data_IF_382330931239
#
_entry.id   IF_382330931239
#
_cell.length_a   1.000
_cell.length_b   1.000
_cell.length_c   1.000
_cell.angle_alpha   90.00
_cell.angle_beta   90.00
_cell.angle_gamma   90.00
#
_symmetry.space_group_name_H-M   'P 1'
#
loop_
_entity.id
_entity.type
_entity.pdbx_description
1 polymer ?
#
# COMPACT_ATOMS: atom_id res chain seq x y z
N UNK A 1 36.86 0.82 7.66
CA UNK A 1 36.12 0.82 6.18
C UNK A 1 36.50 -0.32 5.61
N UNK A 2 35.15 -0.86 4.95
CA UNK A 2 35.20 -1.96 4.06
C UNK A 2 33.88 -1.92 3.48
N UNK A 3 33.32 -1.71 2.43
CA UNK A 3 32.47 -2.16 1.36
C UNK A 3 32.54 -3.60 1.31
N UNK A 4 31.73 -4.59 1.56
CA UNK A 4 31.39 -5.23 0.20
C UNK A 4 29.79 -5.46 0.65
N UNK A 5 29.26 -5.45 -1.03
CA UNK A 5 27.75 -5.87 -1.34
C UNK A 5 28.09 -7.31 -1.61
N UNK A 6 27.45 -8.27 -0.78
CA UNK A 6 26.32 -9.25 -1.28
C UNK A 6 25.11 -9.25 -2.14
N UNK A 7 25.23 -9.88 -2.92
CA UNK A 7 24.12 -10.26 -4.21
C UNK A 7 22.74 -10.00 -4.22
N UNK A 8 22.05 -9.73 -4.95
CA UNK A 8 20.43 -9.32 -4.77
C UNK A 8 20.03 -10.65 -5.54
N UNK A 9 20.24 -11.74 -5.01
CA UNK A 9 20.09 -13.72 -5.62
C UNK A 9 18.57 -13.76 -5.54
N UNK A 10 17.49 -13.26 -4.53
CA UNK A 10 16.44 -13.70 -4.48
C UNK A 10 14.54 -12.88 -5.34
N UNK A 11 15.45 -11.79 -5.91
CA UNK A 11 14.49 -11.11 -6.31
C UNK A 11 14.39 -11.19 -7.89
N UNK A 12 15.17 -12.36 -8.37
CA UNK A 12 15.49 -13.07 -9.76
C UNK A 12 14.43 -14.10 -10.59
N UNK A 13 14.01 -15.00 -9.32
CA UNK A 13 12.92 -16.16 -9.26
C UNK A 13 11.33 -15.72 -10.14
N UNK A 14 11.18 -14.59 -9.37
CA UNK A 14 9.48 -13.77 -9.89
C UNK A 14 8.94 -13.11 -11.18
N UNK A 15 10.29 -12.85 -12.30
CA UNK A 15 10.10 -12.15 -13.43
C UNK A 15 9.84 -13.22 -14.17
N UNK A 16 9.54 -14.29 -14.04
CA UNK A 16 9.79 -15.69 -15.36
C UNK A 16 8.03 -14.83 -16.01
N UNK A 17 7.74 -14.01 -16.14
CA UNK A 17 6.71 -13.56 -17.05
C UNK A 17 7.53 -13.44 -18.41
N UNK A 18 7.71 -14.17 -19.08
CA UNK A 18 8.86 -13.75 -20.33
C UNK A 18 8.23 -13.19 -21.35
N UNK A 19 8.67 -11.93 -21.19
CA UNK A 19 8.18 -10.62 -22.35
C UNK A 19 9.33 -10.99 -23.86
N UNK A 20 8.66 -11.71 -24.55
CA UNK A 20 9.98 -11.93 -26.08
C UNK A 20 10.69 -10.64 -26.56
N UNK A 21 12.10 -10.56 -26.76
CA UNK A 21 12.83 -9.66 -26.85
C UNK A 21 12.85 -9.23 -27.86
N UNK A 22 13.58 -8.08 -27.43
CA UNK A 22 14.96 -6.66 -28.15
C UNK A 22 13.90 -6.40 -29.54
N UNK A 23 13.68 -5.21 -29.27
CA UNK A 23 13.38 -4.11 -30.51
C UNK A 23 14.54 -2.99 -30.73
N UNK A 24 15.15 -2.99 -30.79
CA UNK A 24 16.13 -1.57 -30.59
C UNK A 24 15.24 -0.47 -30.30
N UNK A 25 15.58 -0.21 -28.33
CA UNK A 25 15.27 0.94 -28.26
C UNK A 25 15.79 2.35 -28.56
N UNK A 26 15.41 3.08 -29.37
CA UNK A 26 15.92 3.94 -29.85
C UNK A 26 16.58 5.23 -28.97
N UNK A 27 17.78 5.88 -28.95
CA UNK A 27 18.30 6.08 -27.91
C UNK A 27 17.99 7.71 -26.75
N UNK A 28 16.87 8.47 -27.54
CA UNK A 28 16.04 9.47 -27.27
C UNK A 28 14.89 8.60 -26.69
N UNK A 29 14.28 7.93 -26.69
CA UNK A 29 13.36 6.96 -25.61
C UNK A 29 13.92 6.65 -24.70
N UNK A 30 15.13 6.13 -24.65
CA UNK A 30 15.85 5.57 -23.47
C UNK A 30 15.81 6.65 -22.67
N UNK A 31 16.35 7.94 -23.21
CA UNK A 31 17.07 9.38 -22.15
C UNK A 31 15.74 9.71 -21.66
N UNK A 32 14.51 10.01 -22.54
CA UNK A 32 13.31 9.82 -21.40
C UNK A 32 12.68 9.29 -21.16
N UNK A 33 13.26 8.06 -20.75
CA UNK A 33 13.30 7.08 -19.34
C UNK A 33 13.96 7.13 -18.20
N UNK A 34 15.09 7.48 -18.82
CA UNK A 34 16.12 7.62 -17.95
C UNK A 34 16.02 8.61 -17.45
N UNK A 35 15.31 9.94 -17.55
CA UNK A 35 15.12 11.21 -17.63
C UNK A 35 13.77 11.20 -16.25
N UNK A 36 12.39 10.56 -16.73
CA UNK A 36 11.70 10.45 -15.64
C UNK A 36 11.93 9.73 -14.99
N UNK A 37 12.94 8.69 -14.48
CA UNK A 37 13.16 8.43 -13.88
C UNK A 37 13.97 8.71 -13.03
N UNK A 38 15.20 9.31 -13.99
CA UNK A 38 15.84 10.04 -12.27
C UNK A 38 15.68 11.44 -11.78
N UNK A 39 14.55 11.98 -12.76
CA UNK A 39 13.99 13.41 -11.74
C UNK A 39 12.81 13.47 -10.85
N UNK A 40 13.13 13.37 -9.90
CA UNK A 40 11.81 13.77 -9.11
C UNK A 40 10.79 15.16 -9.82
N UNK A 41 11.51 16.15 -10.79
CA UNK A 41 10.40 17.16 -10.98
C UNK A 41 9.51 16.52 -11.95
N UNK A 42 10.13 16.13 -12.95
CA UNK A 42 9.13 15.17 -13.96
C UNK A 42 8.11 14.09 -13.43
N UNK A 43 8.44 13.42 -12.27
CA UNK A 43 7.62 12.53 -11.28
C UNK A 43 6.47 13.75 -11.01
N UNK A 44 6.61 14.71 -10.15
CA UNK A 44 5.65 15.52 -9.91
C UNK A 44 5.23 16.06 -10.93
N UNK A 45 5.75 16.87 -11.90
CA UNK A 45 4.46 17.43 -13.03
C UNK A 45 3.80 16.33 -13.57
N UNK A 46 4.19 14.95 -13.94
CA UNK A 46 2.88 13.82 -14.50
C UNK A 46 2.50 13.55 -13.65
N UNK A 47 2.73 13.69 -12.36
CA UNK A 47 1.50 13.40 -11.23
C UNK A 47 0.63 14.27 -10.89
N UNK A 48 1.14 15.92 -10.93
CA UNK A 48 0.08 16.55 -10.84
C UNK A 48 -0.96 16.89 -12.05
N UNK A 49 -0.12 16.69 -13.23
CA UNK A 49 -1.09 16.72 -14.75
C UNK A 49 -1.95 15.53 -14.45
N UNK A 50 -1.73 14.57 -14.22
CA UNK A 50 -2.74 13.20 -13.75
C UNK A 50 -3.88 13.55 -13.19
N UNK A 51 -3.38 14.25 -11.88
CA UNK A 51 -4.16 14.31 -10.37
C UNK A 51 -5.08 15.27 -10.90
N UNK A 52 -4.80 16.55 -11.89
CA UNK A 52 -5.12 17.46 -12.37
C UNK A 52 -5.93 17.06 -13.73
N UNK A 53 -6.03 16.60 -14.38
CA UNK A 53 -6.86 15.00 -15.04
C UNK A 53 -8.11 14.63 -14.15
N UNK A 54 -8.05 14.06 -13.60
CA UNK A 54 -9.13 13.13 -12.49
C UNK A 54 -9.92 13.85 -11.16
N UNK A 55 -9.34 15.22 -11.04
CA UNK A 55 -10.03 16.10 -10.11
C UNK A 55 -10.99 16.45 -10.80
N UNK A 56 -10.83 17.52 -12.39
CA UNK A 56 -11.77 17.68 -12.88
C UNK A 56 -13.11 16.62 -13.49
N UNK A 57 -12.42 15.51 -13.43
CA UNK A 57 -13.57 14.47 -13.94
C UNK A 57 -14.16 14.18 -12.29
N UNK A 58 -13.86 14.39 -11.73
CA UNK A 58 -14.29 13.95 -10.36
C UNK A 58 -15.36 15.06 -9.86
N UNK A 59 -15.06 16.60 -10.21
CA UNK A 59 -15.50 17.44 -10.24
C UNK A 59 -16.54 17.79 -11.35
N UNK A 60 -16.16 17.70 -12.50
CA UNK A 60 -17.91 17.19 -13.61
C UNK A 60 -18.83 16.25 -13.04
N UNK A 61 -17.83 15.25 -12.15
CA UNK A 61 -19.09 13.60 -11.88
C UNK A 61 -19.86 14.04 -10.71
N UNK A 62 -19.82 14.82 -10.14
CA UNK A 62 -20.17 15.47 -9.10
C UNK A 62 -21.42 16.69 -9.25
N UNK A 63 -21.53 17.21 -10.55
CA UNK A 63 -22.20 18.63 -10.87
C UNK A 63 -23.24 17.82 -12.01
N UNK A 64 -22.69 16.76 -12.85
CA UNK A 64 -23.29 16.14 -13.70
C UNK A 64 -24.82 16.01 -12.70
N UNK A 65 -24.67 14.85 -11.96
CA UNK A 65 -25.98 14.51 -11.63
C UNK A 65 -26.75 15.68 -10.63
N UNK A 66 -26.64 16.67 -10.03
CA UNK A 66 -27.05 17.73 -9.16
C UNK A 66 -27.40 18.84 -10.54
N UNK A 67 -27.05 18.96 -11.01
CA UNK A 67 -27.89 19.73 -12.20
C UNK A 67 -28.33 19.15 -12.99
N UNK A 68 -28.39 18.11 -13.47
CA UNK A 68 -29.52 16.81 -14.02
C UNK A 68 -30.72 16.68 -13.28
N UNK A 69 -30.53 16.55 -11.91
CA UNK A 69 -31.54 16.74 -11.12
C UNK A 69 -32.81 17.91 -10.95
N UNK A 70 -32.01 19.06 -10.96
CA UNK A 70 -32.46 20.10 -10.76
C UNK A 70 -33.43 20.51 -12.07
N UNK A 71 -32.72 19.38 -13.26
CA UNK A 71 -33.35 19.69 -14.50
C UNK A 71 -34.26 18.99 -15.33
N UNK A 72 -34.26 17.80 -14.33
CA UNK A 72 -35.00 16.70 -14.44
C UNK A 72 -35.98 15.97 -13.62
N UNK A 73 -36.47 16.74 -12.78
CA UNK A 73 -37.58 16.59 -11.53
C UNK A 73 -38.53 17.00 -12.74
N UNK A 74 -39.81 15.92 -12.76
CA UNK A 74 -40.95 15.60 -14.07
C UNK A 74 -41.16 16.63 -13.81
N UNK A 75 -41.63 17.59 -12.62
CA UNK A 75 -42.72 18.40 -12.05
C UNK A 75 -41.94 19.55 -12.51
N UNK A 76 -40.47 19.85 -12.56
CA UNK A 76 -39.69 21.22 -12.78
C UNK A 76 -39.53 21.12 -14.17
N UNK A 77 -39.37 19.81 -15.38
CA UNK A 77 -39.38 19.93 -16.41
C UNK A 77 -40.78 20.58 -17.23
N UNK A 78 -41.60 20.11 -16.62
CA UNK A 78 -43.14 20.71 -17.25
C UNK A 78 -43.47 21.42 -16.55
N UNK A 79 -42.91 22.61 -15.84
CA UNK A 79 -43.56 24.09 -15.61
C UNK A 79 -42.43 24.50 -16.16
N UNK A 80 -41.03 24.33 -15.96
CA UNK A 80 -40.29 24.95 -17.14
C UNK A 80 -40.47 25.33 -18.15
N UNK A 81 -40.93 24.09 -19.31
CA UNK A 81 -41.37 23.79 -20.83
C UNK A 81 -42.55 24.79 -20.72
N UNK A 82 -43.66 24.16 -19.97
CA UNK A 82 -44.68 25.60 -20.01
C UNK A 82 -44.85 26.96 -19.60
N UNK A 83 -43.78 27.21 -18.88
CA UNK A 83 -43.91 28.78 -18.17
C UNK A 83 -43.08 29.20 -19.75
N UNK A 84 -42.11 28.58 -20.11
CA UNK A 84 -41.36 29.12 -20.86
C UNK A 84 -41.71 29.42 -22.86
N UNK A 85 -42.90 28.09 -22.77
CA UNK A 85 -43.53 28.27 -23.90
C UNK A 85 -44.54 29.63 -23.67
N UNK A 86 -45.04 29.93 -22.47
CA UNK A 86 -45.80 30.89 -22.13
C UNK A 86 -45.47 32.09 -22.13
N UNK A 87 -43.68 32.31 -21.47
CA UNK A 87 -43.31 33.84 -21.68
C UNK A 87 -42.38 34.27 -23.05
N UNK A 88 -42.55 32.92 -24.31
CA UNK A 88 -42.15 33.24 -25.52
C UNK A 88 -43.07 34.00 -26.02
N UNK A 89 -44.27 34.15 -25.68
CA UNK A 89 -44.95 34.74 -26.17
C UNK A 89 -45.73 35.96 -26.04
N UNK A 90 -44.67 36.66 -24.24
CA UNK A 90 -44.92 37.77 -23.84
C UNK A 90 -44.06 38.59 -24.15
N UNK A 91 -42.82 38.04 -23.77
CA UNK A 91 -41.60 38.87 -23.85
C UNK A 91 -40.19 38.40 -25.07
N UNK A 92 -40.12 38.54 -26.15
CA UNK A 92 -38.66 38.21 -26.98
C UNK A 92 -37.47 37.87 -26.36
N UNK A 93 -37.57 39.24 -25.11
CA UNK A 93 -36.09 39.17 -24.54
C UNK A 93 -36.57 39.03 -23.06
N UNK A 94 -35.88 37.98 -22.82
CA UNK A 94 -35.17 37.69 -21.14
C UNK A 94 -34.75 36.64 -20.84
N UNK A 95 -33.20 37.19 -20.24
CA UNK A 95 -32.77 35.92 -19.77
C UNK A 95 -32.38 34.42 -19.57
N UNK A 96 -33.31 33.87 -20.39
CA UNK A 96 -33.28 32.65 -20.16
C UNK A 96 -31.75 31.18 -20.75
N UNK A 97 -31.04 32.31 -21.48
CA UNK A 97 -29.68 31.99 -21.92
C UNK A 97 -29.13 32.08 -21.25
N UNK A 98 -28.71 32.69 -20.12
CA UNK A 98 -27.44 32.24 -19.23
C UNK A 98 -27.73 30.87 -18.34
N UNK A 99 -28.30 29.98 -18.25
CA UNK A 99 -28.34 28.32 -17.24
C UNK A 99 -28.12 27.64 -18.34
N UNK A 100 -28.84 27.63 -19.37
CA UNK A 100 -28.24 26.79 -20.22
C UNK A 100 -27.13 26.81 -20.78
N UNK A 101 -26.36 28.36 -21.17
CA UNK A 101 -24.59 28.29 -21.32
C UNK A 101 -24.29 28.72 -20.00
N UNK A 102 -24.56 28.08 -19.08
CA UNK A 102 -23.42 27.78 -18.02
C UNK A 102 -23.25 26.27 -17.60
N UNK A 103 -25.20 25.23 -17.92
CA UNK A 103 -24.34 24.15 -17.74
C UNK A 103 -23.56 23.64 -18.83
N UNK A 104 -23.84 23.85 -20.16
CA UNK A 104 -23.13 23.93 -21.38
C UNK A 104 -21.60 24.12 -21.67
N UNK A 105 -21.46 25.30 -20.56
CA UNK A 105 -20.18 25.69 -20.62
C UNK A 105 -19.13 24.99 -19.56
N UNK A 106 -19.34 24.19 -18.36
CA UNK A 106 -18.93 23.37 -17.76
C UNK A 106 -18.86 21.93 -18.03
N UNK A 107 -19.63 21.67 -18.85
CA UNK A 107 -19.51 19.80 -19.73
C UNK A 107 -17.90 20.08 -21.13
N UNK A 108 -18.25 21.14 -21.60
CA UNK A 108 -17.02 21.48 -22.81
C UNK A 108 -15.77 21.88 -21.97
N UNK A 109 -15.36 22.13 -20.56
CA UNK A 109 -14.08 22.23 -20.29
C UNK A 109 -13.66 21.49 -19.66
N UNK A 110 -14.20 20.43 -19.14
CA UNK A 110 -14.06 18.83 -18.99
C UNK A 110 -13.71 18.22 -20.10
N UNK A 111 -14.57 18.34 -20.86
CA UNK A 111 -14.28 16.99 -21.98
C UNK A 111 -12.97 17.54 -22.64
N UNK A 112 -12.47 18.51 -22.88
CA UNK A 112 -11.64 19.53 -23.43
C UNK A 112 -10.18 18.91 -22.59
N UNK A 113 -10.57 19.23 -21.54
CA UNK A 113 -9.08 18.81 -20.19
C UNK A 113 -8.56 17.63 -20.38
N UNK A 114 -9.96 16.70 -20.29
CA UNK A 114 -9.43 15.06 -20.39
C UNK A 114 -9.21 14.48 -21.87
N UNK A 115 -9.29 15.35 -23.01
CA UNK A 115 -8.83 15.27 -24.24
C UNK A 115 -7.23 15.59 -23.74
N UNK A 116 -7.09 16.84 -23.52
CA UNK A 116 -5.88 17.41 -23.56
C UNK A 116 -4.93 15.94 -22.82
N UNK A 117 -5.43 16.09 -21.73
CA UNK A 117 -4.81 15.01 -20.42
C UNK A 117 -4.21 13.05 -21.75
N UNK A 118 -5.30 13.07 -21.92
CA UNK A 118 -5.31 11.70 -22.77
C UNK A 118 -3.93 11.68 -24.20
N UNK A 119 -3.91 13.04 -24.42
CA UNK A 119 -3.31 13.22 -26.03
C UNK A 119 -1.61 13.56 -25.11
N UNK A 120 -1.58 13.89 -24.04
CA UNK A 120 -0.25 14.07 -23.35
C UNK A 120 -0.01 12.90 -22.62
N UNK A 121 -0.82 11.83 -22.03
CA UNK A 121 -0.68 10.57 -21.61
C UNK A 121 -0.30 9.55 -22.93
N UNK A 122 -1.07 9.67 -24.47
CA UNK A 122 -0.54 9.25 -25.37
C UNK A 122 0.99 9.37 -25.62
N UNK A 123 1.19 10.64 -25.36
CA UNK A 123 2.89 10.77 -25.97
C UNK A 123 3.85 10.09 -25.06
N UNK A 124 3.24 10.02 -23.98
CA UNK A 124 4.18 9.19 -23.17
C UNK A 124 4.18 7.64 -23.09
N UNK A 125 3.07 7.25 -23.47
CA UNK A 125 2.49 6.07 -24.05
C UNK A 125 2.80 5.55 -25.18
N UNK A 126 3.60 6.17 -26.19
CA UNK A 126 3.85 6.24 -27.89
C UNK A 126 5.71 5.91 -27.49
N UNK A 127 6.21 6.85 -26.54
CA UNK A 127 7.63 6.75 -26.11
C UNK A 127 7.87 5.58 -25.40
N UNK A 128 6.81 5.67 -24.37
CA UNK A 128 7.40 4.30 -23.22
C UNK A 128 7.21 3.14 -23.40
N UNK A 129 5.88 3.30 -23.81
CA UNK A 129 5.47 1.45 -24.11
C UNK A 129 5.31 1.37 -25.43
N UNK A 130 5.37 1.77 -26.40
CA UNK A 130 5.84 1.31 -27.54
C UNK A 130 6.79 1.79 -28.51
N UNK A 131 7.24 3.00 -27.94
CA UNK A 131 9.65 2.79 -28.05
C UNK A 131 9.11 3.10 -29.70
N UNK A 132 8.42 3.88 -30.20
CA UNK A 132 8.68 4.02 -31.29
C UNK A 132 9.37 5.87 -31.25
N UNK A 133 9.82 6.22 -32.30
CA UNK A 133 10.54 7.50 -32.58
C UNK A 133 10.02 8.67 -31.82
N UNK A 134 10.60 9.90 -31.29
CA UNK A 134 10.24 10.58 -30.31
C UNK A 134 9.21 11.40 -31.56
N UNK A 135 9.86 11.78 -32.74
CA UNK A 135 9.83 12.49 -33.08
C UNK A 135 7.70 12.07 -33.99
N UNK A 136 7.42 10.96 -34.00
CA UNK A 136 6.81 10.74 -34.63
C UNK A 136 5.10 11.09 -32.92
N UNK A 137 5.84 10.45 -32.31
CA UNK A 137 5.12 10.78 -30.97
C UNK A 137 4.71 12.39 -31.03
N UNK A 138 6.07 13.13 -31.09
CA UNK A 138 5.46 14.90 -31.16
C UNK A 138 4.80 14.99 -32.35
N UNK A 139 5.11 14.49 -33.28
CA UNK A 139 4.20 14.86 -34.91
C UNK A 139 2.43 14.33 -34.47
N UNK A 140 2.33 13.59 -33.66
CA UNK A 140 1.16 13.45 -33.35
C UNK A 140 0.50 14.14 -32.68
N UNK A 141 1.00 14.30 -30.92
CA UNK A 141 0.66 15.41 -29.96
C UNK A 141 0.78 16.69 -30.76
N UNK A 142 1.41 17.26 -31.52
CA UNK A 142 1.64 18.48 -32.46
C UNK A 142 0.26 18.75 -33.01
N UNK A 143 -0.05 17.59 -33.93
CA UNK A 143 -1.28 17.34 -34.79
C UNK A 143 -2.62 17.64 -33.53
N UNK A 144 -2.88 16.69 -32.71
CA UNK A 144 -4.02 16.48 -32.23
C UNK A 144 -4.17 17.50 -30.73
N UNK A 145 -3.13 17.78 -30.33
CA UNK A 145 -2.50 18.96 -29.18
C UNK A 145 -3.01 20.16 -29.52
N UNK A 146 -2.40 20.58 -30.88
CA UNK A 146 -2.84 22.16 -31.21
C UNK A 146 -4.42 22.45 -31.87
N UNK A 147 -5.17 21.43 -31.60
CA UNK A 147 -6.47 21.32 -32.10
C UNK A 147 -7.48 21.53 -30.67
N UNK A 148 -7.10 20.94 -29.31
CA UNK A 148 -7.41 20.67 -28.52
C UNK A 148 -7.09 21.70 -28.01
N UNK A 149 -5.75 22.53 -27.80
CA UNK A 149 -5.00 23.62 -27.37
C UNK A 149 -6.07 25.38 -27.76
N UNK A 150 -6.21 25.04 -28.49
CA UNK A 150 -6.72 25.76 -29.72
C UNK A 150 -8.24 25.92 -28.92
N UNK A 151 -9.01 24.35 -29.26
CA UNK A 151 -10.73 24.28 -28.22
C UNK A 151 -10.49 24.88 -26.68
N UNK A 152 -9.32 24.88 -25.89
CA UNK A 152 -8.96 25.04 -24.93
C UNK A 152 -9.06 26.84 -24.73
N UNK A 153 -8.41 27.33 -25.90
CA UNK A 153 -8.31 28.61 -25.53
C UNK A 153 -9.41 29.43 -25.95
N UNK A 154 -9.83 28.93 -27.03
CA UNK A 154 -11.52 29.31 -26.92
C UNK A 154 -12.83 29.42 -25.64
N UNK A 155 -12.55 28.42 -24.88
CA UNK A 155 -13.38 27.50 -24.11
C UNK A 155 -12.94 28.60 -22.89
N UNK A 156 -11.61 28.81 -22.29
CA UNK A 156 -10.91 30.08 -21.45
C UNK A 156 -11.41 30.94 -21.29
N UNK A 157 -11.80 31.95 -22.51
CA UNK A 157 -11.88 33.44 -23.07
C UNK A 157 -13.59 33.30 -22.10
N UNK A 158 -14.66 31.98 -22.34
CA UNK A 158 -15.79 31.94 -21.88
C UNK A 158 -15.92 31.92 -20.19
N UNK A 159 -14.72 31.32 -19.58
CA UNK A 159 -14.72 31.28 -17.97
C UNK A 159 -15.33 32.08 -17.47
N UNK A 160 -15.00 33.28 -17.59
CA UNK A 160 -15.32 34.61 -16.71
C UNK A 160 -16.99 34.57 -16.76
N UNK A 161 -18.04 34.58 -17.74
CA UNK A 161 -19.11 34.46 -17.84
C UNK A 161 -19.35 33.21 -17.15
N UNK A 162 -19.28 32.16 -16.65
CA UNK A 162 -19.59 30.84 -16.06
C UNK A 162 -18.89 29.41 -15.30
N UNK A 163 -17.42 29.19 -15.89
CA UNK A 163 -17.14 28.18 -16.15
C UNK A 163 -16.14 28.08 -15.26
N UNK A 164 -15.79 29.19 -13.96
CA UNK A 164 -14.89 29.07 -12.88
C UNK A 164 -15.32 28.04 -11.87
N UNK A 165 -16.47 28.01 -12.08
CA UNK A 165 -17.26 27.14 -10.52
C UNK A 165 -15.99 25.77 -10.55
N UNK A 166 -16.60 24.61 -11.62
CA UNK A 166 -15.87 23.48 -11.53
C UNK A 166 -14.29 23.89 -11.27
N UNK A 167 -13.93 24.73 -11.96
CA UNK A 167 -12.37 24.47 -12.20
C UNK A 167 -11.96 24.89 -10.63
N UNK A 168 -12.77 25.89 -9.83
CA UNK A 168 -12.62 26.21 -8.47
C UNK A 168 -12.66 24.58 -7.32
N UNK A 169 -13.97 24.02 -7.32
CA UNK A 169 -14.39 22.64 -7.33
C UNK A 169 -12.50 21.79 -7.52
N UNK A 170 -12.55 21.81 -8.95
CA UNK A 170 -11.54 20.70 -9.12
C UNK A 170 -10.21 21.34 -8.54
N UNK A 171 -10.19 22.75 -8.38
CA UNK A 171 -9.08 22.77 -7.60
C UNK A 171 -8.83 22.71 -6.13
N UNK A 172 -10.14 22.61 -5.30
CA UNK A 172 -9.74 22.45 -4.00
C UNK A 172 -9.96 20.65 -4.11
N UNK A 173 -10.06 19.97 -5.01
CA UNK A 173 -10.20 18.11 -4.63
C UNK A 173 -8.62 18.19 -5.04
N UNK A 174 -8.20 18.72 -6.34
CA UNK A 174 -6.49 18.88 -6.43
C UNK A 174 -6.16 18.71 -5.16
N UNK A 175 -6.05 20.40 -4.68
CA UNK A 175 -5.26 20.55 -3.16
C UNK A 175 -4.98 19.55 -2.24
N UNK A 176 -6.93 18.54 -1.76
CA UNK A 176 -6.86 17.63 -0.79
C UNK A 176 -6.14 16.95 -1.30
N UNK A 177 -6.22 15.85 -2.40
CA UNK A 177 -5.77 15.09 -3.03
C UNK A 177 -4.01 15.24 -3.04
N UNK A 178 -3.26 16.27 -3.50
CA UNK A 178 -2.22 16.44 -3.45
C UNK A 178 -1.39 16.53 -1.87
N UNK A 179 -2.28 16.99 -0.82
CA UNK A 179 -2.10 17.20 0.21
C UNK A 179 -2.01 15.69 0.92
N UNK A 180 -2.79 14.86 0.64
CA UNK A 180 -2.86 13.73 0.82
C UNK A 180 -1.65 12.65 0.40
N UNK A 181 -1.73 12.94 -0.67
CA UNK A 181 -0.34 11.98 -1.67
C UNK A 181 0.80 12.67 -0.73
N UNK A 182 1.16 13.91 -1.05
CA UNK A 182 2.23 14.46 0.26
C UNK A 182 2.65 13.97 1.23
N UNK A 183 1.66 14.40 2.10
CA UNK A 183 1.82 13.69 3.35
C UNK A 183 1.96 12.30 3.38
N UNK A 184 1.20 11.27 2.76
CA UNK A 184 1.28 9.71 2.72
C UNK A 184 2.91 9.33 2.36
N UNK A 185 3.41 10.45 1.34
CA UNK A 185 4.65 9.80 1.04
C UNK A 185 5.63 10.70 1.77
N UNK A 186 5.37 11.54 2.35
CA UNK A 186 6.13 12.31 3.83
C UNK A 186 6.40 11.29 5.08
N UNK A 187 5.38 10.81 5.65
CA UNK A 187 4.91 9.59 6.49
C UNK A 187 5.98 8.69 6.21
N UNK A 188 5.65 7.46 4.32
CA UNK A 188 6.35 6.51 4.61
C UNK A 188 7.93 6.96 4.35
N UNK A 189 8.40 8.30 4.08
CA UNK A 189 10.05 8.32 4.10
C UNK A 189 10.45 8.55 5.62
N UNK A 190 9.55 8.89 6.19
CA UNK A 190 10.10 9.10 7.29
C UNK A 190 10.17 7.57 8.33
N UNK A 191 9.29 6.97 8.15
CA UNK A 191 9.32 5.60 8.38
C UNK A 191 10.56 4.73 8.23
N UNK A 192 11.04 4.67 6.84
CA UNK A 192 12.18 4.02 6.17
C UNK A 192 13.38 4.82 6.77
N UNK A 193 13.37 5.83 6.92
CA UNK A 193 14.19 6.59 7.54
C UNK A 193 14.91 6.14 8.78
N UNK A 194 13.55 5.87 9.62
CA UNK A 194 13.98 5.90 11.70
C UNK A 194 13.35 4.42 11.44
N UNK A 195 13.68 3.45 10.89
CA UNK A 195 13.39 1.58 10.76
C UNK A 195 14.57 1.70 11.40
N UNK A 196 14.54 0.99 13.01
CA UNK A 196 15.40 0.67 14.01
C UNK A 196 16.02 -1.27 13.22
N UNK A 197 16.79 -0.99 13.08
CA UNK A 197 17.66 -2.12 13.18
C UNK A 197 17.47 -3.46 14.40
N UNK A 198 17.02 -4.70 13.97
CA UNK A 198 16.35 -5.57 14.79
C UNK A 198 17.65 -5.88 16.13
N UNK A 199 19.07 -5.74 15.04
CA UNK A 199 20.38 -6.01 15.97
C UNK A 199 20.15 -5.10 16.85
N UNK A 200 19.94 -3.68 16.39
CA UNK A 200 20.77 -2.70 17.63
C UNK A 200 19.33 -2.59 18.78
N UNK A 201 18.13 -3.41 18.21
CA UNK A 201 17.11 -3.28 19.51
C UNK A 201 17.80 -4.30 20.31
N UNK A 202 17.68 -5.54 20.10
CA UNK A 202 17.98 -6.74 20.46
C UNK A 202 19.38 -6.70 21.21
N UNK A 203 20.51 -5.77 20.67
CA UNK A 203 21.76 -5.26 21.58
C UNK A 203 21.52 -4.77 22.92
N UNK A 204 20.09 -3.93 22.73
CA UNK A 204 19.89 -3.14 23.68
C UNK A 204 19.39 -3.66 24.61
N UNK A 205 18.48 -4.45 24.12
CA UNK A 205 16.98 -5.38 25.14
C UNK A 205 17.64 -6.07 26.36
N UNK A 206 18.98 -6.88 26.48
CA UNK A 206 19.09 -7.23 27.44
C UNK A 206 20.29 -6.16 28.58
N UNK A 207 19.89 -4.76 28.57
CA UNK A 207 20.45 -3.80 29.37
C UNK A 207 18.91 -3.21 29.90
N UNK A 208 17.76 -3.22 28.82
CA UNK A 208 16.44 -2.33 29.28
C UNK A 208 16.06 -3.36 30.77
N UNK A 209 16.34 -4.53 30.79
CA UNK A 209 15.70 -5.62 32.11
C UNK A 209 13.96 -5.79 31.21
N UNK A 210 14.15 -6.55 30.45
CA UNK A 210 12.83 -6.69 29.52
C UNK A 210 11.81 -7.89 29.76
N UNK A 211 10.49 -7.46 30.17
CA UNK A 211 9.92 -8.34 31.01
C UNK A 211 8.89 -8.95 30.28
N UNK A 212 9.07 -10.09 30.05
CA UNK A 212 8.60 -11.00 28.90
C UNK A 212 6.99 -11.74 29.98
N UNK A 213 6.14 -10.99 29.02
CA UNK A 213 4.73 -11.35 29.42
C UNK A 213 4.71 -12.40 28.97
N UNK A 214 3.56 -13.66 29.31
CA UNK A 214 3.17 -14.48 28.99
C UNK A 214 2.13 -13.97 27.18
N UNK A 215 2.15 -14.64 26.53
CA UNK A 215 1.70 -14.30 24.75
C UNK A 215 1.52 -14.37 23.78
N UNK A 216 1.01 -14.85 22.69
CA UNK A 216 1.58 -14.29 21.99
C UNK A 216 0.88 -12.42 21.17
N UNK A 217 1.99 -11.74 20.41
CA UNK A 217 1.75 -10.89 19.86
C UNK A 217 2.07 -10.58 18.61
N UNK A 218 1.10 -10.00 18.00
CA UNK A 218 0.90 -10.00 16.78
C UNK A 218 1.24 -8.29 16.24
N UNK A 219 2.20 -8.07 15.30
CA UNK A 219 2.62 -6.45 15.09
C UNK A 219 2.56 -6.31 14.31
N UNK A 220 1.35 -5.76 13.55
CA UNK A 220 1.24 -5.22 12.27
C UNK A 220 2.05 -4.23 11.44
N UNK A 221 3.19 -4.33 10.51
CA UNK A 221 3.90 -3.46 10.37
C UNK A 221 3.82 -3.26 8.56
N UNK A 222 3.93 -2.20 8.21
CA UNK A 222 3.71 -1.57 7.10
C UNK A 222 5.76 -1.82 6.45
N UNK A 223 6.65 -1.90 7.19
CA UNK A 223 8.20 -1.94 6.67
C UNK A 223 8.59 -3.53 6.58
N UNK A 224 8.90 -3.82 5.30
CA UNK A 224 9.41 -5.25 4.87
C UNK A 224 10.51 -5.85 5.82
N UNK A 225 11.57 -5.25 5.89
CA UNK A 225 12.94 -4.90 6.12
C UNK A 225 13.35 -4.48 8.20
N UNK A 226 13.12 -5.27 8.99
CA UNK A 226 13.63 -4.21 10.42
C UNK A 226 11.92 -4.13 11.23
N UNK A 227 12.48 -3.56 12.57
CA UNK A 227 11.22 -3.52 13.29
C UNK A 227 10.50 -2.23 13.40
N UNK A 228 9.43 -2.09 13.24
CA UNK A 228 9.00 -0.34 12.85
C UNK A 228 9.08 0.49 14.14
N UNK A 229 9.15 1.61 13.86
CA UNK A 229 9.46 2.42 15.09
C UNK A 229 8.55 2.70 16.19
N UNK A 230 7.28 2.49 15.97
CA UNK A 230 6.59 2.11 17.10
C UNK A 230 6.97 1.14 18.15
N UNK A 231 7.55 0.28 17.50
CA UNK A 231 7.49 -0.63 18.53
C UNK A 231 8.61 -0.64 19.28
N UNK A 232 10.04 -0.26 19.08
CA UNK A 232 11.25 0.68 19.26
C UNK A 232 10.74 1.83 20.29
N UNK A 233 9.50 2.60 19.99
CA UNK A 233 9.13 3.53 21.01
C UNK A 233 8.47 2.93 22.05
N UNK A 234 7.61 1.98 21.83
CA UNK A 234 7.18 1.35 22.75
C UNK A 234 7.86 0.51 23.72
N UNK A 235 8.67 -0.08 23.43
CA UNK A 235 9.76 -1.01 24.30
C UNK A 235 10.64 0.06 25.45
N UNK A 236 11.04 1.17 24.68
CA UNK A 236 12.08 2.19 25.39
C UNK A 236 10.70 2.81 26.30
N UNK A 237 9.53 2.90 26.50
CA UNK A 237 8.36 3.91 27.46
C UNK A 237 8.00 2.46 28.01
N UNK A 238 7.87 0.77 28.00
CA UNK A 238 7.16 0.19 28.34
C UNK A 238 7.55 -1.04 28.26
N UNK A 239 8.99 -1.33 29.04
CA UNK A 239 10.00 -2.75 29.30
C UNK A 239 9.14 -4.07 29.39
N UNK A 240 8.63 -3.89 28.71
CA UNK A 240 7.32 -5.39 28.68
C UNK A 240 6.91 -5.73 27.33
N UNK A 241 6.85 -6.94 26.80
CA UNK A 241 6.29 -7.74 25.65
C UNK A 241 5.98 -8.75 25.82
N UNK A 242 5.54 -9.30 25.07
CA UNK A 242 5.02 -11.00 24.85
C UNK A 242 6.23 -11.72 24.50
N UNK A 243 6.41 -13.16 25.36
CA UNK A 243 7.01 -14.31 24.70
C UNK A 243 7.35 -14.21 23.62
N UNK A 244 6.24 -14.51 22.75
CA UNK A 244 6.58 -14.42 21.30
C UNK A 244 6.03 -13.80 20.71
N UNK A 245 6.51 -13.02 19.41
CA UNK A 245 6.30 -11.79 19.03
C UNK A 245 6.39 -12.03 17.39
N UNK A 246 5.17 -11.81 16.78
CA UNK A 246 5.20 -12.03 15.13
C UNK A 246 5.08 -11.02 14.58
N UNK A 247 5.67 -10.62 13.73
CA UNK A 247 5.91 -9.27 12.62
C UNK A 247 5.21 -9.42 11.68
N UNK A 248 3.91 -8.85 11.10
CA UNK A 248 2.71 -9.07 10.11
C UNK A 248 3.24 -7.85 8.97
N UNK A 249 3.48 -8.41 8.03
CA UNK A 249 3.07 -7.38 6.90
C UNK A 249 2.50 -8.06 6.00
N UNK A 250 1.55 -7.26 5.31
CA UNK A 250 0.37 -7.66 5.15
C UNK A 250 0.44 -6.93 3.20
N UNK A 251 0.68 -7.65 2.34
CA UNK A 251 0.82 -7.33 1.27
C UNK A 251 -0.27 -7.77 0.28
N UNK A 252 -0.28 -6.80 -0.35
CA UNK A 252 -1.40 -6.92 -1.47
C UNK A 252 -1.01 -7.03 -3.06
N UNK A 253 -1.06 -8.04 -4.12
CA UNK A 253 -0.31 -8.72 -5.24
C UNK A 253 -1.30 -8.61 -6.25
N UNK A 254 -1.19 -7.87 -7.55
CA UNK A 254 -1.84 -7.67 -8.73
C UNK A 254 -2.25 -9.26 -9.19
N UNK A 255 -2.28 -10.09 -8.55
CA UNK A 255 -2.80 -11.35 -8.69
C UNK A 255 -4.35 -11.67 -8.08
N UNK A 256 -5.73 -12.04 -9.02
CA UNK A 256 -6.82 -12.09 -8.60
C UNK A 256 -7.16 -13.20 -6.80
N UNK A 257 -6.28 -14.27 -6.86
CA UNK A 257 -6.25 -14.89 -5.78
C UNK A 257 -4.78 -15.55 -5.13
N UNK A 258 -4.26 -15.78 -4.53
CA UNK A 258 -3.06 -16.17 -4.30
C UNK A 258 -3.53 -17.75 -3.46
N UNK A 259 -2.35 -18.46 -4.12
CA UNK A 259 -2.01 -20.12 -3.95
C UNK A 259 -2.21 -19.92 -2.23
N UNK A 260 -2.54 -21.39 -1.33
CA UNK A 260 -2.56 -21.05 0.04
C UNK A 260 -1.14 -21.51 0.59
N UNK A 261 -0.17 -22.18 -0.18
CA UNK A 261 1.12 -22.46 -0.07
C UNK A 261 2.10 -20.82 -0.39
N UNK A 262 1.87 -20.21 -1.12
CA UNK A 262 2.44 -18.67 -1.62
C UNK A 262 2.16 -17.65 -0.36
N UNK A 263 0.84 -17.94 0.75
CA UNK A 263 0.34 -16.90 0.82
C UNK A 263 0.52 -16.65 2.26
N UNK A 264 1.34 -17.30 2.97
CA UNK A 264 2.18 -17.16 4.50
C UNK A 264 3.74 -17.39 4.07
N UNK A 265 4.53 -16.24 3.81
CA UNK A 265 6.31 -16.45 4.41
C UNK A 265 6.50 -16.26 5.65
N UNK A 266 7.56 -17.21 6.24
CA UNK A 266 7.44 -17.23 7.62
C UNK A 266 9.15 -17.38 7.67
N UNK A 267 9.84 -16.11 8.46
CA UNK A 267 11.55 -16.09 8.60
C UNK A 267 11.46 -16.02 10.52
N UNK A 268 12.63 -17.02 11.06
CA UNK A 268 12.79 -16.23 12.54
C UNK A 268 13.97 -15.31 12.17
N UNK A 269 14.01 -14.18 13.38
CA UNK A 269 14.56 -13.50 13.87
C UNK A 269 15.34 -13.32 14.72
N UNK A 270 16.53 -13.24 14.48
CA UNK A 270 17.55 -13.63 16.01
C UNK A 270 17.17 -15.03 16.37
N UNK A 271 18.12 -15.03 17.44
CA UNK A 271 18.45 -16.60 18.28
C UNK A 271 17.12 -17.25 18.56
N UNK A 272 16.88 -18.66 18.63
CA UNK A 272 15.26 -19.15 18.86
C UNK A 272 14.81 -18.84 20.64
N UNK A 273 15.58 -18.41 20.92
CA UNK A 273 15.44 -17.83 22.44
C UNK A 273 14.69 -16.69 22.64
N UNK A 274 14.85 -15.54 21.47
CA UNK A 274 14.15 -14.71 21.53
C UNK A 274 12.40 -14.31 20.64
N UNK A 275 12.25 -15.73 20.66
CA UNK A 275 10.59 -15.61 20.37
C UNK A 275 10.11 -14.99 19.68
N UNK A 276 10.82 -14.74 17.99
CA UNK A 276 10.69 -13.26 17.65
C UNK A 276 10.34 -14.13 15.80
N UNK A 277 9.30 -13.44 15.65
CA UNK A 277 9.05 -14.32 13.88
C UNK A 277 8.67 -13.30 12.97
N UNK A 278 8.87 -13.58 11.53
CA UNK A 278 8.51 -12.59 10.65
C UNK A 278 7.80 -12.87 9.81
N UNK A 279 6.15 -12.59 9.23
CA UNK A 279 5.69 -12.82 8.73
C UNK A 279 5.00 -11.99 7.71
N UNK A 280 4.81 -12.70 5.84
CA UNK A 280 4.07 -11.67 4.94
C UNK A 280 3.34 -12.16 4.79
N UNK A 281 2.01 -11.90 4.82
CA UNK A 281 0.88 -12.47 4.08
C UNK A 281 -0.02 -11.89 2.91
N UNK A 282 -0.01 -12.40 2.12
CA UNK A 282 0.15 -12.22 0.60
C UNK A 282 -1.31 -12.48 -0.01
N UNK A 283 -2.17 -11.56 -0.21
CA UNK A 283 -3.21 -11.09 -0.74
C UNK A 283 -3.76 -11.06 -2.45
N UNK A 284 -4.38 -11.78 -3.07
CA UNK A 284 -4.88 -11.43 -4.53
C UNK A 284 -6.25 -10.18 -4.30
N UNK A 285 -6.43 -9.92 -5.40
CA UNK A 285 -6.87 -8.73 -5.55
C UNK A 285 -8.78 -9.09 -5.04
N UNK A 286 -9.22 -10.73 -5.60
CA UNK A 286 -10.05 -10.61 -5.39
C UNK A 286 -10.65 -11.90 -4.24
N UNK A 287 -8.95 -11.96 -3.12
CA UNK A 287 -9.33 -12.78 -2.14
C UNK A 287 -9.87 -12.12 -1.20
N UNK A 288 -10.77 -12.73 -0.19
CA UNK A 288 -11.73 -12.31 0.63
C UNK A 288 -11.12 -12.18 1.67
N UNK A 289 -10.90 -10.98 2.59
CA UNK A 289 -10.09 -11.18 3.64
C UNK A 289 -10.91 -12.06 4.72
N UNK A 290 -10.15 -12.45 5.35
CA UNK A 290 -10.10 -13.68 6.46
C UNK A 290 -10.75 -12.86 7.52
N UNK A 291 -11.68 -13.75 8.27
CA UNK A 291 -11.75 -12.73 9.36
C UNK A 291 -10.58 -13.08 10.50
N UNK A 292 -9.94 -11.69 11.54
CA UNK A 292 -8.89 -11.98 12.11
C UNK A 292 -8.53 -13.07 13.19
N UNK A 293 -9.51 -14.41 14.08
CA UNK A 293 -9.65 -15.32 14.09
C UNK A 293 -9.25 -16.15 13.40
N UNK A 294 -9.58 -16.16 12.36
CA UNK A 294 -9.39 -17.74 10.85
C UNK A 294 -7.86 -17.22 10.37
N UNK A 295 -7.46 -15.82 10.49
CA UNK A 295 -5.97 -15.74 9.91
C UNK A 295 -5.00 -15.76 11.39
N UNK A 296 -5.40 -15.64 12.36
CA UNK A 296 -4.45 -15.82 13.55
C UNK A 296 -4.31 -17.40 13.23
N UNK A 297 -5.56 -18.22 13.31
CA UNK A 297 -5.17 -19.26 13.27
C UNK A 297 -4.28 -19.99 12.46
N UNK A 298 -4.35 -19.80 10.95
CA UNK A 298 -3.49 -20.33 9.77
C UNK A 298 -2.40 -19.48 10.30
N UNK A 299 -2.05 -18.50 10.09
CA UNK A 299 -0.92 -17.80 10.55
C UNK A 299 -0.05 -18.84 11.69
N UNK A 300 -0.77 -18.97 13.27
CA UNK A 300 -0.13 -19.34 13.95
C UNK A 300 0.58 -20.85 13.59
N UNK A 301 -1.07 -21.96 13.01
CA UNK A 301 -0.64 -23.37 12.14
C UNK A 301 1.17 -23.55 11.67
N UNK A 302 0.60 -22.22 10.55
CA UNK A 302 1.86 -22.03 9.67
C UNK A 302 3.11 -21.67 10.39
N UNK A 303 3.15 -20.77 11.59
CA UNK A 303 4.54 -20.93 12.68
C UNK A 303 5.07 -22.04 13.33
N UNK A 304 4.06 -22.69 13.72
CA UNK A 304 4.31 -24.59 14.06
C UNK A 304 4.54 -25.20 13.05
N UNK A 305 4.41 -25.32 12.00
CA UNK A 305 5.00 -25.93 10.39
C UNK A 305 6.52 -25.39 10.10
N UNK A 306 6.31 -24.44 9.97
CA UNK A 306 8.00 -23.63 10.31
C UNK A 306 9.14 -23.82 11.42
N UNK A 307 8.42 -24.03 12.74
CA UNK A 307 9.89 -24.57 13.56
C UNK A 307 9.90 -26.67 13.39
N UNK A 308 8.93 -26.68 13.18
CA UNK A 308 9.05 -28.53 12.53
C UNK A 308 9.65 -28.38 11.74
N UNK A 309 9.79 -27.90 10.86
CA UNK A 309 10.80 -27.86 9.33
C UNK A 309 12.07 -27.17 9.50
N UNK A 310 12.13 -26.18 9.87
CA UNK A 310 13.59 -25.67 10.62
C UNK A 310 14.64 -26.92 11.32
N UNK A 311 13.55 -27.71 12.55
CA UNK A 311 14.45 -28.72 13.37
C UNK A 311 14.90 -29.80 12.28
N UNK A 312 14.05 -29.84 11.59
CA UNK A 312 14.69 -31.14 10.45
C UNK A 312 15.92 -30.67 8.93
N UNK A 313 16.41 -29.54 9.41
CA UNK A 313 16.93 -28.91 8.24
C UNK A 313 17.95 -28.42 9.13
N UNK A 314 19.31 -29.18 9.51
CA UNK A 314 20.45 -28.84 10.26
C UNK A 314 21.12 -27.96 10.29
N UNK A 315 21.10 -26.85 11.23
CA UNK A 315 20.50 -25.63 11.69
C UNK A 315 21.79 -24.59 10.83
N UNK A 316 20.98 -24.05 9.33
CA UNK A 316 21.93 -23.21 8.64
C UNK A 316 21.12 -22.34 7.70
N UNK A 317 19.63 -21.61 8.65
CA UNK A 317 19.27 -20.47 8.22
C UNK A 317 19.41 -19.49 8.87
N UNK A 318 20.83 -19.40 9.64
CA UNK A 318 21.48 -17.85 9.98
C UNK A 318 21.48 -17.16 9.46
N UNK A 319 20.30 -16.48 8.56
CA UNK A 319 20.01 -14.61 8.31
C UNK A 319 18.82 -14.60 7.60
N UNK A 320 18.01 -14.28 7.86
CA UNK A 320 16.64 -13.69 7.43
C UNK A 320 15.95 -14.26 6.39
N UNK A 321 16.44 -15.70 5.96
CA UNK A 321 15.89 -16.12 4.99
C UNK A 321 14.34 -16.25 4.91
N UNK A 322 13.30 -15.51 4.33
CA UNK A 322 12.12 -16.00 4.28
C UNK A 322 11.76 -17.86 3.43
N UNK A 323 11.02 -18.59 4.14
CA UNK A 323 10.84 -20.37 3.71
C UNK A 323 9.15 -19.55 3.30
N UNK A 324 9.22 -20.66 2.31
CA UNK A 324 7.11 -20.62 1.73
C UNK A 324 7.39 -22.06 2.35
N UNK A 325 6.35 -21.96 2.99
CA UNK A 325 5.65 -23.50 3.75
C UNK A 325 4.58 -24.05 2.70
N UNK A 326 5.20 -24.72 1.77
CA UNK A 326 3.95 -25.73 0.69
C UNK A 326 3.34 -26.89 1.50
N UNK A 327 2.33 -26.80 2.17
CA UNK A 327 1.17 -27.76 1.90
C UNK A 327 1.40 -28.04 3.82
N UNK A 328 -0.28 -27.64 3.96
CA UNK A 328 -0.66 -28.66 5.67
C UNK A 328 -0.40 -30.14 5.70
N UNK A 329 0.88 -30.17 6.30
CA UNK A 329 0.38 -31.81 7.00
C UNK A 329 -0.60 -31.89 8.09
N UNK A 330 -1.26 -32.92 7.44
CA UNK A 330 -2.50 -33.59 8.17
C UNK A 330 -1.50 -33.71 9.54
N UNK A 331 -1.54 -33.58 10.75
CA UNK A 331 -1.49 -33.99 12.11
C UNK A 331 -2.05 -35.44 12.11
N UNK A 332 -0.99 -36.63 11.89
CA UNK A 332 -0.93 -38.25 12.06
C UNK A 332 -0.49 -38.30 13.08
N UNK A 333 -0.98 -38.13 14.37
CA UNK A 333 -0.60 -38.68 15.92
C UNK A 333 -0.17 -40.61 15.56
N UNK A 334 0.54 -40.98 15.06
CA UNK A 334 1.37 -42.69 14.93
C UNK A 334 1.87 -42.77 16.31
N UNK A 335 0.86 -44.37 16.82
CA UNK A 335 0.91 -44.84 17.58
C UNK A 335 2.65 -45.83 16.86
N UNK A 336 3.43 -46.50 18.29
CA UNK A 336 4.28 -47.37 17.61
C UNK A 336 4.00 -48.68 17.48
N UNK A 337 4.07 -49.04 16.55
CA UNK A 337 4.02 -50.88 16.11
C UNK A 337 5.07 -51.50 16.08
N UNK A 338 5.57 -52.56 16.93
CA UNK A 338 6.84 -53.10 16.94
C UNK A 338 7.25 -54.03 15.27
N UNK A 339 8.58 -54.13 15.45
CA UNK A 339 8.49 -55.17 14.49
C UNK A 339 10.50 -55.63 14.13
N UNK A 340 11.40 -56.12 15.12
CA UNK A 340 12.77 -56.57 15.16
C UNK A 340 12.75 -57.06 13.99
N UNK A 341 14.02 -56.64 13.41
CA UNK A 341 14.96 -57.43 12.98
C UNK A 341 16.48 -57.14 12.60
N UNK A 342 17.43 -57.63 13.28
CA UNK A 342 18.64 -57.62 13.75
C UNK A 342 19.85 -58.08 12.48
N UNK A 343 20.93 -56.60 12.54
CA UNK A 343 21.86 -56.85 11.54
C UNK A 343 23.13 -55.98 12.35
N UNK A 344 24.60 -56.06 12.17
CA UNK A 344 25.19 -55.36 13.40
C UNK A 344 25.62 -53.73 12.59
N UNK A 345 25.19 -52.85 13.57
CA UNK A 345 24.75 -51.54 13.26
C UNK A 345 26.02 -50.71 13.95
N UNK A 346 27.06 -50.09 12.42
CA UNK A 346 28.10 -49.29 12.72
C UNK A 346 27.35 -48.48 13.08
N UNK A 347 27.38 -47.44 14.64
CA UNK A 347 27.22 -46.40 15.17
C UNK A 347 27.85 -44.92 14.40
N UNK A 348 26.67 -44.82 13.78
CA UNK A 348 27.00 -43.48 13.27
C UNK A 348 26.12 -42.26 13.98
N UNK A 349 27.21 -41.60 14.88
CA UNK A 349 26.63 -40.81 15.77
C UNK A 349 25.73 -39.53 15.03
N UNK A 350 25.21 -39.45 14.14
CA UNK A 350 24.56 -38.44 12.91
C UNK A 350 22.81 -38.47 13.72
N UNK A 351 22.10 -39.36 14.42
CA UNK A 351 21.18 -39.97 14.86
C UNK A 351 20.79 -39.09 16.15
N UNK A 352 22.01 -38.83 16.54
CA UNK A 352 21.43 -38.23 18.31
C UNK A 352 21.40 -36.95 18.65
N UNK A 353 21.93 -36.38 17.82
CA UNK A 353 22.32 -34.73 17.22
C UNK A 353 20.68 -34.89 16.34
N UNK A 354 20.21 -34.93 15.28
CA UNK A 354 19.18 -35.43 14.81
C UNK A 354 17.47 -35.28 15.43
N UNK A 355 17.78 -36.50 16.27
CA UNK A 355 16.81 -37.06 17.45
C UNK A 355 16.86 -35.67 18.55
N UNK A 356 17.76 -34.84 18.53
CA UNK A 356 17.95 -33.41 19.83
C UNK A 356 17.34 -32.62 19.04
N UNK A 357 17.65 -32.23 18.33
CA UNK A 357 17.02 -31.29 17.07
C UNK A 357 15.41 -31.15 17.07
N UNK A 358 14.90 -32.53 16.51
CA UNK A 358 13.38 -32.72 16.50
C UNK A 358 12.64 -32.45 17.81
N UNK A 359 13.12 -33.05 18.86
CA UNK A 359 12.81 -32.79 20.34
C UNK A 359 12.86 -31.18 20.55
N UNK A 360 14.21 -30.70 19.78
CA UNK A 360 13.78 -29.20 20.80
C UNK A 360 12.50 -28.53 19.89
N UNK A 361 12.75 -28.93 18.04
CA UNK A 361 11.60 -27.68 17.72
C UNK A 361 10.16 -28.85 18.07
N UNK A 362 10.08 -29.54 18.87
CA UNK A 362 8.52 -29.99 19.39
C UNK A 362 8.46 -29.16 20.52
N UNK A 363 9.45 -29.02 21.71
CA UNK A 363 9.43 -28.11 22.37
C UNK A 363 9.15 -26.79 22.32
N UNK A 364 9.42 -25.92 20.89
CA UNK A 364 9.61 -25.01 20.96
C UNK A 364 7.90 -24.41 20.60
N UNK A 365 7.43 -25.97 19.56
CA UNK A 365 5.82 -25.78 18.95
C UNK A 365 4.92 -25.57 20.44
N UNK A 366 5.29 -26.66 21.81
CA UNK A 366 4.33 -26.83 22.43
C UNK A 366 4.61 -25.24 22.93
N UNK A 367 5.27 -24.85 23.13
CA UNK A 367 5.89 -23.33 23.53
C UNK A 367 4.52 -22.41 23.17
N UNK A 368 5.19 -22.01 21.75
CA UNK A 368 4.10 -21.67 21.11
C UNK A 368 2.64 -21.61 20.52
N UNK A 369 2.16 -22.69 21.71
CA UNK A 369 0.41 -23.51 21.47
C UNK A 369 0.28 -23.26 22.91
N UNK A 370 1.08 -22.96 24.26
CA UNK A 370 0.85 -23.02 24.97
C UNK A 370 0.85 -21.22 25.55
N UNK A 371 1.99 -20.63 24.77
CA UNK A 371 1.25 -19.11 24.70
C UNK A 371 0.09 -18.67 23.79
N UNK A 372 -0.32 -19.21 22.74
CA UNK A 372 -1.04 -18.62 22.17
C UNK A 372 -2.45 -19.17 23.43
N UNK A 373 -3.02 -19.99 24.24
CA UNK A 373 -3.62 -20.26 24.98
C UNK A 373 -3.30 -19.07 26.34
N UNK A 374 -2.31 -18.79 26.57
CA UNK A 374 -2.42 -17.53 27.30
C UNK A 374 -3.01 -16.28 26.98
N UNK A 375 -3.32 -16.17 25.91
CA UNK A 375 -3.49 -15.35 24.77
C UNK A 375 -3.20 -14.30 23.75
N UNK A 376 -4.02 -13.80 22.66
CA UNK A 376 -3.17 -12.85 21.42
C UNK A 376 -3.80 -12.01 21.41
N UNK A 377 -2.35 -10.70 21.66
CA UNK A 377 -2.20 -9.10 21.76
C UNK A 377 -2.03 -9.20 20.41
N UNK A 378 -2.82 -7.93 19.77
CA UNK A 378 -2.72 -7.22 18.07
C UNK A 378 -2.18 -6.18 18.42
N UNK A 379 -1.12 -5.72 18.08
CA UNK A 379 -0.26 -3.93 17.67
C UNK A 379 -0.55 -3.55 16.54
N UNK A 380 -1.04 -2.28 16.99
CA UNK A 380 -0.79 -1.42 15.82
C UNK A 380 -0.25 0.26 15.55
N UNK A 381 0.54 0.81 14.75
CA UNK A 381 0.85 1.77 15.07
C UNK A 381 -0.11 2.43 14.55
N UNK A 382 -0.28 3.97 15.28
CA UNK A 382 -0.90 5.13 15.22
C UNK A 382 -0.12 6.25 14.91
N UNK A 383 0.00 6.57 13.85
CA UNK A 383 1.06 7.19 13.44
C UNK A 383 0.39 9.17 13.18
N UNK A 384 1.02 9.69 13.95
CA UNK A 384 0.48 11.35 13.95
C UNK A 384 1.38 12.02 13.05
N UNK A 385 1.12 12.43 11.95
CA UNK A 385 2.26 13.88 11.19
C UNK A 385 2.23 14.89 11.64
N UNK A 386 3.46 15.26 12.65
CA UNK A 386 3.19 17.06 12.76
C UNK A 386 4.16 17.41 11.50
N UNK A 387 4.01 18.76 11.40
CA UNK A 387 5.10 19.75 10.93
C UNK A 387 6.22 20.05 11.85
N UNK A 388 7.27 20.58 11.27
CA UNK A 388 8.14 21.00 12.64
C UNK A 388 7.95 22.53 13.04
N UNK A 389 8.31 22.85 14.36
CA UNK A 389 7.80 24.36 14.50
C UNK A 389 8.69 25.95 13.61
N UNK A 390 9.27 24.88 12.64
CA UNK A 390 10.60 26.26 11.85
C UNK A 390 9.57 25.83 10.64
N UNK A 391 8.99 25.18 10.01
CA UNK A 391 8.41 24.62 8.87
C UNK A 391 7.52 25.91 8.32
N UNK A 392 7.64 26.08 6.88
CA UNK A 392 6.70 27.51 6.59
C UNK A 392 5.03 27.23 6.94
N UNK A 393 4.35 28.40 7.18
CA UNK A 393 2.79 28.35 7.54
C UNK A 393 2.11 27.68 6.54
N UNK A 394 2.32 27.59 5.49
CA UNK A 394 1.76 26.92 4.44
C UNK A 394 2.03 25.22 4.52
N UNK A 395 3.42 24.83 5.17
CA UNK A 395 3.50 23.18 5.16
C UNK A 395 2.90 23.04 6.59
N UNK A 396 2.76 23.58 7.46
CA UNK A 396 2.08 23.24 8.73
C UNK A 396 0.22 23.37 8.00
N UNK A 397 -0.47 24.63 7.70
CA UNK A 397 -1.56 23.98 7.04
C UNK A 397 -1.55 22.30 6.25
N UNK A 398 -0.61 22.49 5.69
CA UNK A 398 -1.26 21.19 4.74
C UNK A 398 -0.75 20.07 5.31
N UNK A 399 -0.20 20.04 6.20
CA UNK A 399 0.47 18.78 7.27
C UNK A 399 -0.89 18.55 8.67
N UNK A 400 -0.93 19.86 9.56
CA UNK A 400 -1.10 19.64 10.61
C UNK A 400 -3.21 19.98 9.92
N UNK A 401 -3.49 20.81 9.48
CA UNK A 401 -4.94 20.76 8.81
C UNK A 401 -5.37 20.12 8.21
N UNK A 402 -5.14 20.13 6.71
CA UNK A 402 -5.62 19.61 5.75
C UNK A 402 -5.42 17.79 6.04
N UNK A 403 -4.42 17.63 5.87
CA UNK A 403 -3.39 16.29 5.97
C UNK A 403 -3.92 15.33 7.20
N UNK A 404 -3.56 15.56 7.80
CA UNK A 404 -4.41 15.48 9.71
C UNK A 404 -5.83 15.29 9.28
N UNK A 405 -6.31 16.09 9.55
CA UNK A 405 -8.33 16.06 9.25
C UNK A 405 -8.40 15.36 8.13
N UNK A 406 -7.83 15.03 7.12
CA UNK A 406 -8.13 13.44 5.92
C UNK A 406 -8.01 12.46 6.77
N UNK A 407 -6.82 12.50 7.19
CA UNK A 407 -6.27 11.01 7.84
C UNK A 407 -7.13 10.53 9.63
N UNK A 408 -8.08 11.34 10.29
CA UNK A 408 -8.85 11.64 11.29
C UNK A 408 -10.57 11.06 10.77
N UNK A 409 -10.54 11.50 9.75
CA UNK A 409 -12.17 11.22 8.65
C UNK A 409 -11.83 9.86 7.93
N UNK A 410 -10.93 9.53 7.87
CA UNK A 410 -10.57 8.10 7.17
C UNK A 410 -10.79 6.96 7.86
N UNK A 411 -11.26 5.74 7.42
CA UNK A 411 -11.31 4.80 8.62
C UNK A 411 -10.33 4.18 9.12
N UNK A 412 -9.85 3.90 10.24
CA UNK A 412 -9.14 3.28 11.36
C UNK A 412 -8.65 2.21 10.37
N UNK A 413 -7.35 1.98 10.56
CA UNK A 413 -6.54 0.46 9.69
C UNK A 413 -6.87 -0.44 10.50
N UNK A 414 -6.98 -0.59 12.19
CA UNK A 414 -7.45 -1.92 12.62
C UNK A 414 -8.93 -1.82 12.64
N UNK A 415 -10.04 -1.19 12.37
CA UNK A 415 -11.36 -1.55 11.67
C UNK A 415 -11.29 -1.75 10.74
N UNK A 416 -10.64 -1.59 9.62
CA UNK A 416 -10.81 -2.32 8.16
C UNK A 416 -9.88 -3.88 8.53
N UNK A 417 -9.26 -3.97 9.21
CA UNK A 417 -8.58 -5.32 9.78
C UNK A 417 -9.98 -6.42 10.61
N UNK A 418 -10.73 -5.57 10.70
CA UNK A 418 -11.55 -6.43 12.00
C UNK A 418 -11.00 -6.92 12.74
N UNK A 419 -10.32 -6.11 13.88
CA UNK A 419 -9.39 -6.95 15.16
C UNK A 419 -10.36 -6.55 16.16
N UNK A 420 -10.61 -7.28 17.30
CA UNK A 420 -11.38 -7.05 18.21
C UNK A 420 -10.17 -5.64 19.60
N UNK A 421 -11.22 -5.04 19.34
CA UNK A 421 -11.37 -3.97 20.43
C UNK A 421 -10.52 -4.03 21.47
N UNK A 422 -11.10 -5.60 22.59
CA UNK A 422 -10.54 -6.04 23.34
C UNK A 422 -8.69 -6.32 23.59
N UNK A 423 -8.66 -7.02 22.59
CA UNK A 423 -6.75 -7.17 22.09
C UNK A 423 -6.30 -6.18 21.49
N UNK A 424 -6.85 -5.27 21.42
CA UNK A 424 -5.93 -4.21 20.62
C UNK A 424 -4.70 -3.28 21.15
N UNK A 425 -3.66 -3.02 21.19
CA UNK A 425 -2.98 -2.44 21.73
C UNK A 425 -2.48 -1.42 20.06
N UNK A 426 -2.98 -0.23 20.44
CA UNK A 426 -2.33 0.81 19.54
C UNK A 426 -1.29 2.00 20.26
N UNK A 427 -0.46 1.60 19.64
CA UNK A 427 0.72 2.88 19.89
C UNK A 427 1.17 4.04 19.08
N UNK A 428 0.69 5.17 19.67
CA UNK A 428 0.74 6.68 19.29
C UNK A 428 2.55 7.29 18.89
N UNK A 429 2.28 7.46 17.82
CA UNK A 429 3.39 8.15 17.72
C UNK A 429 3.67 8.99 17.03
N UNK A 430 4.26 10.24 17.38
CA UNK A 430 4.47 11.97 16.59
C UNK A 430 5.69 11.57 15.81
N UNK A 431 5.27 11.68 14.29
CA UNK A 431 6.46 12.48 13.34
C UNK A 431 6.82 13.65 13.15
N UNK A 432 7.59 14.22 13.18
CA UNK A 432 7.54 15.53 12.71
C UNK A 432 9.01 15.61 11.51
N UNK A 433 7.99 16.41 10.94
CA UNK A 433 8.07 16.05 8.82
C UNK A 433 8.28 17.70 8.39
#
# INVERSE_FOLDING_TARGET
MGLLSTPPAAHEHLSAYKLEPHREETRTSLSIKKFIEKSQTSRLVLLLFVLLGTSMVIGDGVLTPTMLQLTFSPFSTFLVVSAVSGLRIKAPELHESKHLSFSLSHLRLAVITVMLVTTCLMFLIITTVWRRSVFVALLFTVTFGSLESLYLSASIAKVHHGGWLPLLISLIILMVMFTWHYGTVKKREFELQNKVSLDRLLSISPSLGLVRVPGVCLVYSNVTNGVPPMFAHFVTNFPAFHRVLIFLWLQTLTVPKVPLEERFLIGRIGLPEYGLFRCIVRYGYKDGRLESYELENQLLLTVAQFLQQEGGRGGSSANGAMSVISEPCTLVVGAPGGGADGGPKRVQFKGVEAAAEEKLSQEEVWELMEEREAGVSYMMGHTHVVACESSPFLKKLAIDGVYGFLRRNSRSSAVSLGIPHSSLIEVGTVYHV
#
